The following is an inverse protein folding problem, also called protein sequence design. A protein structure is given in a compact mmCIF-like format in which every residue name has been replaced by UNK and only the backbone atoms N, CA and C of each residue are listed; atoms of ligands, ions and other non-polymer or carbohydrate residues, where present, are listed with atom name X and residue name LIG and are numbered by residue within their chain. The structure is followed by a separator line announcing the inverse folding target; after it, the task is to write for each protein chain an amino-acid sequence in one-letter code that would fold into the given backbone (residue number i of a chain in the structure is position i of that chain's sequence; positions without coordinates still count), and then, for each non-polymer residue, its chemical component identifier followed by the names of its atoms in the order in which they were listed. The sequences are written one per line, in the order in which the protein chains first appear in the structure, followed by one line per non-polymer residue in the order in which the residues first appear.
data_IF_482009896706
#
_entry.id   IF_482009896706
#
_cell.length_a   1.000
_cell.length_b   1.000
_cell.length_c   1.000
_cell.angle_alpha   90.00
_cell.angle_beta   90.00
_cell.angle_gamma   90.00
#
_symmetry.space_group_name_H-M   'P 1'
#
loop_
_entity.id
_entity.type
_entity.pdbx_description
1 polymer ?
#
# COMPACT_ATOMS: atom_id res chain seq x y z
N UNK A 1 13.05 -23.45 -23.85
CA UNK A 1 12.44 -23.52 -22.51
C UNK A 1 12.42 -22.02 -22.33
N UNK A 2 11.32 -21.13 -21.99
CA UNK A 2 11.20 -19.82 -21.69
C UNK A 2 10.91 -19.33 -20.63
N UNK A 3 11.86 -18.74 -19.26
CA UNK A 3 11.39 -18.27 -17.76
C UNK A 3 10.57 -17.00 -18.16
N UNK A 4 9.52 -17.25 -17.34
CA UNK A 4 8.28 -15.54 -17.09
C UNK A 4 8.01 -15.49 -15.89
N UNK A 5 7.87 -14.40 -15.73
CA UNK A 5 6.86 -14.39 -14.26
C UNK A 5 5.18 -14.53 -14.43
N UNK A 6 4.78 -15.45 -13.47
CA UNK A 6 3.28 -15.42 -13.37
C UNK A 6 2.30 -14.52 -12.58
N UNK A 7 1.88 -13.44 -12.64
CA UNK A 7 1.02 -12.74 -12.12
C UNK A 7 -0.43 -13.48 -11.53
N UNK A 8 -0.44 -13.37 -10.03
CA UNK A 8 -1.40 -13.94 -9.44
C UNK A 8 -2.30 -12.62 -8.89
N UNK A 9 -3.35 -11.99 -9.00
CA UNK A 9 -4.36 -11.32 -8.64
C UNK A 9 -5.40 -11.62 -7.41
N UNK A 10 -5.07 -10.58 -6.21
CA UNK A 10 -6.04 -10.49 -5.48
C UNK A 10 -7.49 -11.14 -5.80
N UNK A 11 -7.97 -11.84 -5.37
CA UNK A 11 -9.39 -12.59 -5.18
C UNK A 11 -10.58 -12.12 -4.74
N UNK A 12 -10.44 -10.63 -4.60
CA UNK A 12 -11.23 -9.37 -4.06
C UNK A 12 -11.73 -8.96 -5.72
N UNK A 13 -10.59 -8.85 -6.72
CA UNK A 13 -10.65 -8.21 -7.85
C UNK A 13 -11.86 -9.17 -8.49
N UNK A 14 -11.75 -10.95 -8.55
CA UNK A 14 -13.00 -11.56 -9.18
C UNK A 14 -14.27 -11.28 -8.50
N UNK A 15 -14.63 -10.91 -7.31
CA UNK A 15 -15.34 -10.01 -7.38
C UNK A 15 -16.18 -9.05 -7.47
N UNK A 16 -15.66 -8.58 -8.28
CA UNK A 16 -16.20 -7.09 -8.66
C UNK A 16 -17.47 -7.69 -10.24
N UNK A 17 -17.78 -8.62 -10.17
CA UNK A 17 -18.43 -8.67 -11.23
C UNK A 17 -18.75 -8.31 -12.86
N UNK A 18 -19.30 -6.91 -13.24
CA UNK A 18 -18.98 -6.12 -14.08
C UNK A 18 -17.93 -5.31 -14.34
N UNK A 19 -17.36 -5.35 -13.22
CA UNK A 19 -16.59 -4.08 -12.63
C UNK A 19 -15.17 -4.87 -13.09
N UNK A 20 -14.86 -5.90 -12.96
CA UNK A 20 -14.12 -6.43 -13.03
C UNK A 20 -12.97 -6.47 -14.25
N UNK A 21 -13.55 -6.01 -15.63
CA UNK A 21 -12.21 -6.01 -16.61
C UNK A 21 -11.45 -4.53 -16.27
N UNK A 22 -12.06 -3.57 -15.70
CA UNK A 22 -12.01 -2.47 -15.02
C UNK A 22 -10.46 -2.33 -14.27
N UNK A 23 -10.86 -3.36 -13.09
CA UNK A 23 -9.98 -3.56 -11.86
C UNK A 23 -8.97 -4.38 -12.50
N UNK A 24 -8.61 -5.20 -13.80
CA UNK A 24 -8.18 -5.75 -14.28
C UNK A 24 -6.97 -4.69 -15.23
N UNK A 25 -7.71 -3.77 -15.99
CA UNK A 25 -7.23 -3.03 -16.62
C UNK A 25 -5.93 -2.18 -16.06
N UNK A 26 -6.56 -1.50 -14.60
CA UNK A 26 -5.71 -0.37 -13.61
C UNK A 26 -4.91 -1.27 -13.03
N UNK A 27 -4.88 -2.31 -12.88
CA UNK A 27 -3.75 -3.64 -12.78
C UNK A 27 -2.57 -3.33 -13.61
N UNK A 28 -2.96 -3.87 -14.62
CA UNK A 28 -2.04 -3.76 -15.97
C UNK A 28 -1.59 -2.29 -16.35
N UNK A 29 -2.33 -1.68 -16.02
CA UNK A 29 -1.43 -0.27 -16.29
C UNK A 29 -0.77 -0.19 -14.98
N UNK A 30 -1.10 -0.28 -13.91
CA UNK A 30 -0.14 -0.26 -12.56
C UNK A 30 0.96 -0.78 -12.82
N UNK A 31 1.11 -2.45 -13.19
CA UNK A 31 2.34 -2.95 -13.26
C UNK A 31 3.00 -2.31 -14.44
N UNK A 32 2.63 -2.43 -15.44
CA UNK A 32 3.19 -1.21 -16.68
C UNK A 32 4.02 -0.30 -16.26
N UNK A 33 3.42 0.42 -15.22
CA UNK A 33 4.11 2.05 -15.32
C UNK A 33 5.31 1.86 -13.89
N UNK A 34 5.29 1.07 -13.21
CA UNK A 34 6.36 0.36 -12.21
C UNK A 34 7.73 -0.07 -13.13
N UNK A 35 7.46 -1.00 -13.72
CA UNK A 35 8.32 -1.60 -14.72
C UNK A 35 8.61 -0.84 -15.82
N UNK A 36 8.36 0.58 -16.04
CA UNK A 36 8.31 1.63 -17.33
C UNK A 36 10.24 1.48 -16.94
N UNK A 37 10.61 1.61 -18.01
CA UNK A 37 12.27 1.14 -18.48
C UNK A 37 12.92 0.76 -18.27
N UNK A 38 12.24 -1.11 -18.23
CA UNK A 38 13.29 -2.64 -17.95
C UNK A 38 12.40 -2.74 -19.77
N UNK A 39 13.56 -3.59 -20.18
CA UNK A 39 12.80 -4.28 -21.46
C UNK A 39 12.29 -5.75 -20.96
N UNK A 40 10.79 -5.84 -21.50
CA UNK A 40 9.63 -7.01 -20.87
C UNK A 40 8.70 -7.17 -22.11
N UNK A 41 8.54 -8.63 -22.18
CA UNK A 41 7.24 -9.05 -23.16
C UNK A 41 6.30 -9.11 -21.93
N UNK A 42 5.19 -8.21 -22.20
CA UNK A 42 3.71 -8.96 -21.40
C UNK A 42 2.99 -9.48 -22.44
N UNK A 43 2.81 -10.95 -21.86
CA UNK A 43 2.00 -12.06 -22.31
C UNK A 43 1.11 -12.68 -22.11
N UNK A 44 -0.16 -12.69 -22.40
CA UNK A 44 -1.22 -13.03 -22.07
C UNK A 44 -2.08 -14.70 -22.88
N UNK A 45 -2.31 -15.70 -22.30
CA UNK A 45 -2.21 -16.92 -22.28
C UNK A 45 -3.61 -17.33 -22.19
N UNK A 46 -5.05 -17.22 -21.85
CA UNK A 46 -6.62 -17.45 -21.60
C UNK A 46 -6.75 -16.76 -19.99
N UNK A 47 -6.10 -15.62 -20.60
CA UNK A 47 -6.95 -14.97 -19.04
C UNK A 47 -5.51 -14.54 -18.10
N UNK A 48 -4.87 -15.52 -18.25
CA UNK A 48 -3.26 -15.59 -17.32
C UNK A 48 -2.16 -14.19 -17.64
N UNK A 49 -1.63 -13.79 -17.15
CA UNK A 49 -0.65 -12.47 -17.63
C UNK A 49 0.65 -13.51 -16.90
N UNK A 50 1.44 -13.28 -18.01
CA UNK A 50 2.98 -13.56 -17.62
C UNK A 50 3.63 -12.34 -17.98
N UNK A 51 5.00 -12.23 -17.66
CA UNK A 51 6.04 -11.17 -18.33
C UNK A 51 7.54 -12.07 -18.21
N UNK A 52 7.94 -11.73 -19.40
CA UNK A 52 9.43 -12.17 -19.87
C UNK A 52 9.92 -10.77 -19.87
N UNK A 53 11.36 -11.04 -19.25
CA UNK A 53 12.27 -10.05 -19.48
C UNK A 53 13.65 -11.20 -19.11
N UNK A 54 14.82 -10.63 -19.87
CA UNK A 54 16.24 -11.27 -19.02
C UNK A 54 16.51 -10.58 -17.49
N UNK A 55 16.30 -9.62 -17.02
CA UNK A 55 15.85 -8.87 -15.25
C UNK A 55 14.58 -9.64 -14.76
N UNK A 56 14.84 -10.95 -14.92
CA UNK A 56 12.86 -11.51 -14.02
C UNK A 56 13.44 -10.97 -12.03
N UNK A 57 14.11 -10.93 -11.77
CA UNK A 57 14.64 -10.55 -10.73
C UNK A 57 14.19 -9.10 -10.27
N UNK A 58 14.46 -8.25 -11.23
CA UNK A 58 14.16 -6.46 -10.99
C UNK A 58 12.69 -6.70 -10.87
N UNK A 59 11.64 -6.98 -12.13
CA UNK A 59 10.65 -7.20 -12.37
C UNK A 59 9.89 -7.85 -10.99
N UNK A 60 10.19 -8.84 -10.27
CA UNK A 60 9.66 -9.61 -9.28
C UNK A 60 9.45 -8.47 -7.94
N UNK A 61 10.60 -8.22 -7.84
CA UNK A 61 10.79 -7.15 -6.88
C UNK A 61 10.33 -6.17 -6.57
N UNK A 62 9.95 -5.47 -8.32
CA UNK A 62 8.90 -4.19 -8.33
C UNK A 62 7.72 -4.55 -8.42
N UNK A 63 7.19 -5.61 -8.79
CA UNK A 63 5.67 -6.50 -9.45
C UNK A 63 5.03 -6.74 -7.88
N UNK A 64 5.60 -7.45 -7.18
CA UNK A 64 5.52 -8.05 -5.54
C UNK A 64 4.47 -6.52 -4.91
N UNK A 65 5.36 -5.74 -5.35
CA UNK A 65 4.59 -4.27 -4.05
C UNK A 65 3.72 -3.55 -4.89
N UNK A 66 3.21 -4.22 -6.12
CA UNK A 66 2.00 -3.40 -6.64
C UNK A 66 1.01 -3.58 -6.13
N UNK A 67 -0.18 -2.97 -5.60
CA UNK A 67 -1.73 -3.17 -5.47
C UNK A 67 -2.47 -3.72 -6.05
N UNK A 68 -2.83 -5.00 -5.38
CA UNK A 68 -3.80 -5.83 -6.59
C UNK A 68 -2.80 -6.91 -6.68
N UNK A 69 -1.78 -7.21 -6.90
CA UNK A 69 -0.71 -8.67 -6.74
C UNK A 69 -0.66 -9.59 -5.56
N UNK A 70 -1.05 -10.79 -5.73
CA UNK A 70 -0.98 -11.50 -4.46
C UNK A 70 0.36 -12.33 -4.68
N UNK A 71 0.22 -13.18 -5.84
CA UNK A 71 1.26 -13.41 -6.03
C UNK A 71 2.34 -13.47 -7.20
N UNK A 72 3.58 -13.57 -7.09
CA UNK A 72 4.36 -13.40 -8.23
C UNK A 72 5.13 -14.64 -8.28
N UNK A 73 4.77 -15.63 -9.34
CA UNK A 73 5.57 -17.26 -9.56
C UNK A 73 6.49 -17.07 -10.67
N UNK A 74 7.68 -17.32 -10.62
CA UNK A 74 8.63 -17.93 -11.63
C UNK A 74 8.23 -18.95 -12.28
N UNK A 75 7.90 -19.34 -13.08
CA UNK A 75 7.26 -20.09 -14.53
C UNK A 75 8.16 -20.67 -15.17
N UNK A 76 8.28 -21.59 -15.68
CA UNK A 76 8.70 -22.16 -16.67
C UNK A 76 8.16 -22.59 -17.92
N UNK A 77 7.93 -21.75 -19.07
CA UNK A 77 7.00 -22.09 -19.83
C UNK A 77 8.00 -23.28 -20.98
N UNK A 78 6.81 -24.19 -21.45
CA UNK A 78 7.19 -25.27 -22.09
C UNK A 78 6.18 -25.36 -23.03
N UNK A 79 6.28 -26.42 -24.29
CA UNK A 79 4.63 -26.85 -24.82
C UNK A 79 3.51 -27.38 -24.40
N UNK A 80 2.62 -27.31 -24.83
CA UNK A 80 1.42 -27.88 -24.28
C UNK A 80 1.44 -29.31 -24.13
N UNK A 81 2.27 -29.79 -24.29
CA UNK A 81 2.52 -31.64 -24.43
C UNK A 81 3.36 -32.57 -22.81
N UNK A 82 2.71 -34.11 -22.96
CA UNK A 82 3.19 -34.62 -21.96
C UNK A 82 4.57 -34.35 -21.43
N UNK A 83 5.03 -34.85 -22.28
CA UNK A 83 6.64 -35.06 -22.39
C UNK A 83 7.22 -33.93 -21.57
N UNK A 84 7.45 -32.44 -22.54
CA UNK A 84 7.78 -31.28 -22.42
C UNK A 84 8.05 -31.26 -20.62
N UNK A 85 6.09 -31.31 -19.97
CA UNK A 85 5.94 -31.05 -18.76
C UNK A 85 6.70 -31.94 -17.86
N UNK A 86 6.47 -33.36 -17.69
CA UNK A 86 7.06 -34.31 -17.06
C UNK A 86 8.93 -33.65 -16.91
N UNK A 87 9.55 -33.50 -18.20
CA UNK A 87 11.02 -32.72 -17.95
C UNK A 87 10.79 -31.89 -17.38
N UNK A 88 10.23 -30.92 -17.45
CA UNK A 88 10.54 -29.81 -16.78
C UNK A 88 9.84 -29.54 -15.18
N UNK A 89 9.28 -30.80 -15.07
CA UNK A 89 8.62 -31.11 -13.76
C UNK A 89 9.95 -31.84 -12.80
N UNK A 90 10.26 -32.37 -13.45
CA UNK A 90 11.80 -33.03 -12.73
C UNK A 90 12.61 -31.95 -12.75
N UNK A 91 13.23 -31.50 -13.45
CA UNK A 91 13.98 -29.95 -13.20
C UNK A 91 13.44 -29.50 -11.77
N UNK A 92 12.31 -28.44 -12.07
CA UNK A 92 11.59 -27.99 -10.97
C UNK A 92 11.60 -28.91 -9.66
N UNK A 93 11.32 -30.17 -9.52
CA UNK A 93 11.93 -30.63 -8.57
C UNK A 93 13.47 -30.88 -7.78
N UNK A 94 14.00 -31.11 -9.05
CA UNK A 94 15.65 -30.99 -8.59
C UNK A 94 16.36 -30.13 -8.37
N UNK A 95 16.08 -29.27 -8.70
CA UNK A 95 16.22 -27.59 -8.35
C UNK A 95 15.64 -27.15 -6.52
N UNK A 96 14.69 -28.17 -5.83
CA UNK A 96 14.37 -27.74 -4.64
C UNK A 96 14.83 -28.53 -3.62
N UNK A 97 15.30 -27.81 -2.18
CA UNK A 97 15.91 -28.74 -1.60
C UNK A 97 14.69 -29.54 -0.60
N UNK A 98 13.68 -29.77 -1.02
CA UNK A 98 12.51 -30.12 -0.09
C UNK A 98 12.52 -31.53 -0.77
N UNK A 99 12.41 -32.71 0.32
CA UNK A 99 11.97 -34.35 0.63
C UNK A 99 10.76 -34.49 0.38
N UNK A 100 9.56 -33.81 0.41
CA UNK A 100 8.11 -33.93 0.33
C UNK A 100 7.78 -33.16 -0.84
N UNK A 101 6.82 -33.92 -1.82
CA UNK A 101 6.31 -32.88 -2.81
C UNK A 101 4.77 -33.51 -3.43
N UNK A 102 3.90 -32.21 -3.75
CA UNK A 102 2.46 -32.66 -4.26
C UNK A 102 2.93 -31.73 -6.08
N UNK A 103 1.95 -32.64 -6.86
CA UNK A 103 1.57 -31.97 -8.40
C UNK A 103 0.59 -31.72 -8.64
N UNK A 104 0.12 -30.34 -8.64
CA UNK A 104 -1.02 -29.19 -8.65
C UNK A 104 -1.43 -28.91 -10.49
N UNK A 105 -1.65 -29.58 -11.06
CA UNK A 105 -2.48 -29.44 -12.58
C UNK A 105 -3.88 -28.37 -12.51
N UNK A 106 -3.68 -27.48 -12.75
CA UNK A 106 -4.52 -26.95 -13.66
C UNK A 106 -4.65 -26.57 -15.13
N UNK A 107 -6.22 -27.04 -15.56
CA UNK A 107 -5.92 -27.33 -17.17
C UNK A 107 -7.29 -26.32 -17.89
N UNK A 108 -6.60 -24.88 -17.68
CA UNK A 108 -7.69 -23.99 -19.01
C UNK A 108 -7.86 -24.58 -20.24
N UNK A 109 -7.26 -25.10 -20.75
CA UNK A 109 -6.91 -26.08 -22.23
C UNK A 109 -7.79 -27.07 -22.10
N UNK A 110 -9.02 -26.95 -22.62
CA UNK A 110 -9.84 -28.61 -22.50
C UNK A 110 -9.79 -29.41 -23.30
N UNK A 111 -9.10 -29.30 -24.25
CA UNK A 111 -8.81 -30.19 -25.22
C UNK A 111 -7.55 -30.91 -25.25
N UNK A 112 -6.49 -30.52 -24.47
CA UNK A 112 -5.25 -31.29 -23.54
C UNK A 112 -5.83 -32.50 -23.29
N UNK A 113 -5.23 -33.83 -23.61
CA UNK A 113 -5.63 -34.81 -22.87
C UNK A 113 -4.37 -35.41 -22.32
N UNK A 114 -3.95 -35.99 -21.53
CA UNK A 114 -5.22 -36.55 -20.03
C UNK A 114 -5.20 -35.62 -19.40
N UNK A 115 -6.59 -35.63 -19.08
CA UNK A 115 -7.42 -35.31 -17.52
C UNK A 115 -6.25 -34.34 -16.31
N UNK A 116 -6.49 -33.20 -15.52
CA UNK A 116 -5.66 -32.79 -14.77
C UNK A 116 -5.22 -33.97 -13.27
N UNK A 117 -6.14 -34.64 -13.22
CA UNK A 117 -5.59 -35.54 -12.53
C UNK A 117 -4.38 -37.29 -12.72
N UNK A 118 -4.27 -37.26 -13.69
CA UNK A 118 -3.89 -38.00 -14.95
C UNK A 118 -2.33 -37.28 -14.84
N UNK A 119 -2.97 -36.38 -15.79
CA UNK A 119 -1.20 -35.44 -15.96
C UNK A 119 -0.47 -35.45 -14.18
N UNK A 120 -1.35 -34.93 -13.02
CA UNK A 120 -0.42 -35.12 -11.81
C UNK A 120 -0.18 -36.27 -11.43
N UNK A 121 -0.85 -37.38 -11.92
CA UNK A 121 0.15 -38.85 -11.13
C UNK A 121 0.92 -38.92 -12.00
N UNK A 122 1.38 -38.73 -13.24
CA UNK A 122 1.78 -39.68 -14.19
C UNK A 122 3.05 -38.29 -13.98
N UNK A 123 3.35 -37.04 -14.07
CA UNK A 123 4.05 -36.34 -13.87
C UNK A 123 4.86 -36.63 -12.13
N UNK A 124 4.11 -36.77 -11.52
CA UNK A 124 4.79 -37.48 -10.29
C UNK A 124 5.20 -39.04 -10.04
N UNK A 125 4.67 -39.96 -10.96
CA UNK A 125 5.84 -41.07 -11.27
C UNK A 125 7.24 -40.44 -11.98
N UNK A 126 6.83 -39.54 -12.58
CA UNK A 126 8.29 -39.37 -13.50
C UNK A 126 9.24 -38.74 -12.78
N UNK A 127 8.96 -37.69 -11.82
CA UNK A 127 9.60 -37.05 -10.79
C UNK A 127 9.79 -38.20 -10.01
N UNK A 128 9.26 -39.15 -9.33
CA UNK A 128 9.79 -40.52 -8.37
C UNK A 128 10.97 -41.22 -9.03
N UNK A 129 10.66 -41.43 -10.37
CA UNK A 129 11.81 -42.60 -11.16
C UNK A 129 12.78 -41.64 -11.64
N UNK A 130 13.25 -40.29 -11.37
CA UNK A 130 14.26 -39.63 -11.51
C UNK A 130 14.80 -38.85 -10.15
N UNK A 131 14.42 -39.08 -9.20
CA UNK A 131 14.81 -38.19 -8.06
C UNK A 131 14.49 -39.58 -6.83
N UNK A 132 15.05 -40.08 -6.36
CA UNK A 132 15.18 -40.95 -5.49
C UNK A 132 15.08 -40.61 -3.75
N UNK A 133 15.31 -39.39 -3.62
CA UNK A 133 15.34 -38.58 -2.13
C UNK A 133 14.14 -38.04 -1.66
N UNK A 134 12.87 -37.85 -2.70
CA UNK A 134 11.99 -37.37 -2.90
C UNK A 134 10.36 -38.18 -2.77
N UNK A 135 9.89 -38.32 -2.26
CA UNK A 135 8.15 -38.73 -1.86
C UNK A 135 7.30 -37.70 -1.48
N UNK A 136 5.88 -38.79 -2.45
CA UNK A 136 4.49 -37.94 -2.32
C UNK A 136 4.15 -37.56 -0.93
N UNK A 137 3.69 -36.10 -0.53
CA UNK A 137 2.79 -35.93 0.58
C UNK A 137 1.55 -35.05 -0.20
N UNK A 138 0.30 -35.52 -0.06
CA UNK A 138 -0.61 -34.73 -0.55
C UNK A 138 -1.43 -33.75 0.33
N UNK A 139 -0.82 -34.11 1.43
CA UNK A 139 -1.19 -33.27 2.76
C UNK A 139 -0.63 -32.76 2.94
N UNK A 140 0.60 -31.87 3.30
CA UNK A 140 1.68 -31.51 4.32
C UNK A 140 3.15 -31.46 3.18
N UNK A 141 2.81 -30.83 1.84
CA UNK A 141 3.98 -30.84 0.57
C UNK A 141 4.83 -29.50 1.28
N UNK A 142 6.52 -30.32 1.38
CA UNK A 142 7.58 -29.25 1.58
C UNK A 142 7.58 -28.30 0.22
N UNK A 143 7.44 -29.30 -0.85
CA UNK A 143 7.30 -28.27 -2.36
C UNK A 143 6.05 -28.80 -2.66
N UNK A 144 5.28 -27.91 -3.76
CA UNK A 144 3.78 -27.87 -4.64
C UNK A 144 4.44 -27.55 -6.00
N UNK A 145 4.41 -29.03 -6.62
CA UNK A 145 4.74 -28.46 -8.32
C UNK A 145 3.47 -28.24 -9.09
N UNK A 146 3.68 -26.79 -9.75
CA UNK A 146 2.37 -26.32 -10.14
C UNK A 146 2.88 -26.07 -11.24
N UNK A 147 1.21 -27.34 -12.82
CA UNK A 147 1.02 -26.82 -14.12
C UNK A 147 0.12 -26.28 -14.27
N UNK A 148 0.00 -25.37 -14.77
CA UNK A 148 -0.58 -24.44 -15.58
C UNK A 148 -1.17 -24.90 -17.34
N UNK A 149 -1.88 -25.89 -17.59
CA UNK A 149 -1.66 -26.39 -19.49
C UNK A 149 -3.15 -25.29 -19.66
N UNK A 150 -2.34 -24.51 -20.64
CA UNK A 150 -3.09 -23.48 -21.55
C UNK A 150 -2.61 -23.66 -22.63
N UNK A 151 -2.46 -22.79 -24.04
CA UNK A 151 -1.96 -22.84 -24.93
C UNK A 151 -0.70 -23.66 -24.94
N UNK A 152 0.22 -22.64 -24.04
CA UNK A 152 1.27 -23.43 -23.02
C UNK A 152 1.20 -23.88 -22.31
N UNK A 153 1.97 -24.65 -21.51
CA UNK A 153 2.16 -25.20 -20.35
C UNK A 153 2.81 -24.98 -19.10
N UNK A 154 2.62 -24.19 -18.23
CA UNK A 154 3.85 -23.27 -16.99
C UNK A 154 4.21 -24.11 -16.17
N UNK A 155 5.19 -24.23 -16.13
CA UNK A 155 5.48 -25.12 -14.60
C UNK A 155 6.74 -23.87 -13.88
N UNK A 156 6.08 -23.99 -12.33
CA UNK A 156 6.25 -23.67 -11.22
C UNK A 156 6.90 -24.24 -9.73
N UNK A 157 7.38 -23.92 -9.08
CA UNK A 157 7.06 -24.27 -7.53
C UNK A 157 7.04 -23.20 -6.45
N UNK A 158 8.24 -22.47 -7.26
CA UNK A 158 8.28 -21.24 -6.39
C UNK A 158 7.63 -19.43 -6.32
N UNK A 159 6.73 -19.11 -4.97
CA UNK A 159 5.77 -18.97 -5.00
C UNK A 159 6.26 -17.20 -4.25
N UNK A 160 6.04 -16.16 -4.62
CA UNK A 160 6.73 -14.57 -3.96
C UNK A 160 5.20 -13.78 -3.68
N UNK A 161 5.04 -13.96 -2.59
CA UNK A 161 3.73 -13.27 -1.90
C UNK A 161 4.03 -11.96 -2.31
N UNK A 162 2.69 -11.22 -3.03
CA UNK A 162 2.28 -9.73 -3.21
C UNK A 162 1.81 -8.70 -2.11
N UNK A 163 2.17 -7.59 -2.50
CA UNK A 163 1.37 -6.96 -1.12
C UNK A 163 -0.34 -7.10 -1.14
N UNK A 164 -0.78 -7.65 -2.09
CA UNK A 164 -2.28 -7.59 -1.93
C UNK A 164 -2.60 -6.89 -2.45
N UNK A 165 -4.57 -6.31 -2.00
CA UNK A 165 -5.22 -5.31 -1.91
C UNK A 165 -5.81 -4.83 -3.29
N UNK A 166 -6.25 -3.79 -3.62
CA UNK A 166 -7.21 -3.44 -4.85
C UNK A 166 -5.80 -2.62 -5.98
N UNK A 167 -6.14 -2.43 -7.04
CA UNK A 167 -5.25 -1.61 -8.02
C UNK A 167 -5.38 -0.21 -7.66
N UNK A 168 -4.19 0.06 -7.20
CA UNK A 168 -3.80 1.69 -6.76
C UNK A 168 -4.76 2.76 -7.83
N UNK A 169 -5.43 3.68 -7.37
CA UNK A 169 -6.15 4.83 -8.08
C UNK A 169 -7.69 4.25 -8.82
N UNK A 170 -7.91 3.02 -7.97
CA UNK A 170 -9.29 2.33 -8.39
C UNK A 170 -10.49 3.12 -8.20
N UNK A 171 -10.03 3.76 -6.34
CA UNK A 171 -11.27 4.23 -5.62
C UNK A 171 -11.12 5.39 -5.35
N UNK A 172 -11.11 6.41 -6.16
CA UNK A 172 -11.25 7.55 -5.78
C UNK A 172 -9.86 7.88 -4.84
N UNK A 173 -9.79 9.02 -4.40
CA UNK A 173 -8.82 9.95 -3.73
C UNK A 173 -8.99 10.57 -2.48
N UNK A 174 -7.47 10.25 -2.04
CA UNK A 174 -7.60 10.68 -0.17
C UNK A 174 -6.10 11.95 -0.14
N UNK A 175 -6.49 12.89 0.47
CA UNK A 175 -5.51 13.65 1.30
C UNK A 175 -4.76 13.15 2.30
N UNK A 176 -4.36 12.57 2.51
CA UNK A 176 -3.10 12.26 3.68
C UNK A 176 -2.57 13.50 4.28
N UNK A 177 -2.87 13.22 5.76
CA UNK A 177 -2.29 14.29 6.27
C UNK A 177 -0.75 13.25 7.30
N UNK A 178 -0.29 13.44 6.69
CA UNK A 178 1.20 13.34 6.79
C UNK A 178 2.06 13.98 7.78
N UNK A 179 2.64 13.18 8.37
CA UNK A 179 3.44 13.58 9.60
C UNK A 179 4.20 13.05 9.88
N UNK A 180 6.02 13.78 10.32
CA UNK A 180 7.29 13.03 10.21
C UNK A 180 7.17 11.58 11.47
N UNK A 181 5.94 11.36 11.78
CA UNK A 181 5.95 10.26 13.04
C UNK A 181 5.42 8.99 12.00
N UNK A 182 5.24 8.11 13.05
CA UNK A 182 5.18 6.05 12.23
C UNK A 182 3.67 5.78 11.52
N UNK A 183 2.45 6.71 12.30
CA UNK A 183 1.41 6.57 12.09
C UNK A 183 0.99 6.50 10.44
N UNK A 184 0.96 8.09 10.42
CA UNK A 184 0.34 8.43 8.98
C UNK A 184 0.91 8.28 7.76
N UNK A 185 2.48 7.48 7.80
CA UNK A 185 2.69 6.90 6.26
C UNK A 185 2.11 5.75 6.37
N UNK A 186 1.90 4.46 7.48
CA UNK A 186 1.14 3.12 7.74
C UNK A 186 -0.58 3.79 7.54
N UNK A 187 -0.97 5.05 7.50
CA UNK A 187 -2.48 4.96 7.38
C UNK A 187 -2.46 5.37 5.66
N UNK A 188 -1.22 6.36 5.21
CA UNK A 188 -1.16 6.13 3.83
C UNK A 188 -1.12 4.87 2.73
N UNK A 189 -0.56 3.98 3.39
CA UNK A 189 -0.34 2.41 2.39
C UNK A 189 -1.69 2.11 2.53
N UNK A 190 -2.37 2.29 4.25
CA UNK A 190 -3.33 0.91 4.24
C UNK A 190 -4.93 1.75 2.88
N UNK A 191 -4.92 2.80 3.06
CA UNK A 191 -5.17 3.53 1.89
C UNK A 191 -5.42 3.03 0.43
N UNK A 192 -4.11 3.58 -0.16
CA UNK A 192 -3.29 3.15 -1.17
C UNK A 192 -3.62 1.76 -1.65
N UNK A 193 -3.56 0.83 -0.57
CA UNK A 193 -3.91 -0.86 -0.61
C UNK A 193 -5.38 -1.43 -0.77
N UNK A 194 -5.78 -0.38 -0.61
CA UNK A 194 -7.50 -0.23 -1.17
C UNK A 194 -7.86 0.10 -2.20
N UNK A 195 -6.82 0.73 -3.26
CA UNK A 195 -6.93 1.41 -4.25
C UNK A 195 -7.13 2.89 -3.99
N UNK A 196 -6.84 3.61 -3.08
CA UNK A 196 -6.99 4.68 -3.22
C UNK A 196 -6.15 5.87 -3.36
N UNK A 197 -5.90 6.85 -4.53
CA UNK A 197 -5.01 7.51 -4.81
C UNK A 197 -4.77 8.29 -3.44
N UNK A 198 -3.39 8.61 -3.26
CA UNK A 198 -2.79 9.37 -2.03
C UNK A 198 -2.46 10.71 -2.48
N UNK A 199 -2.66 11.94 -1.88
CA UNK A 199 -1.74 13.01 -2.05
C UNK A 199 -1.58 13.45 -0.27
N UNK A 200 -0.25 13.97 -0.18
CA UNK A 200 -0.21 14.04 0.92
C UNK A 200 -0.02 15.82 1.46
N UNK A 201 -0.22 15.45 2.64
CA UNK A 201 -0.23 17.28 3.12
C UNK A 201 0.72 17.13 4.66
N UNK A 202 1.55 18.24 4.58
CA UNK A 202 2.31 18.38 5.91
C UNK A 202 2.34 19.97 6.27
N UNK A 203 2.19 19.83 7.67
CA UNK A 203 2.16 21.22 8.50
C UNK A 203 3.40 21.23 8.92
N UNK A 204 3.84 22.52 8.18
CA UNK A 204 5.59 22.72 8.64
C UNK A 204 5.58 24.12 9.41
N UNK A 205 5.89 24.53 10.54
CA UNK A 205 5.83 25.12 11.50
C UNK A 205 7.49 25.87 11.08
N UNK A 206 8.19 26.36 10.30
CA UNK A 206 9.60 27.32 10.17
C UNK A 206 9.18 28.16 11.00
N UNK A 207 9.99 29.02 11.49
CA UNK A 207 11.82 28.39 12.18
C UNK A 207 12.01 27.24 13.18
N UNK A 208 10.70 27.14 13.86
CA UNK A 208 10.74 26.47 15.25
C UNK A 208 10.24 24.76 14.92
N UNK A 209 10.19 24.35 13.97
CA UNK A 209 10.22 22.94 13.04
C UNK A 209 11.85 22.70 12.26
N UNK A 210 12.42 22.02 12.26
CA UNK A 210 13.96 22.22 11.30
C UNK A 210 13.27 21.50 10.14
N UNK A 211 14.38 22.13 9.18
CA UNK A 211 14.20 21.90 7.60
C UNK A 211 14.45 20.29 7.80
N UNK A 212 15.43 19.32 8.17
CA UNK A 212 15.28 18.37 8.58
C UNK A 212 14.02 17.43 8.88
N UNK A 213 13.03 17.87 9.51
CA UNK A 213 11.92 17.56 9.98
C UNK A 213 10.92 17.55 8.83
N UNK A 214 11.22 18.54 7.62
CA UNK A 214 10.47 18.77 6.25
C UNK A 214 11.04 17.46 5.32
N UNK A 215 12.56 17.51 5.34
CA UNK A 215 13.33 16.17 4.48
C UNK A 215 13.16 14.56 5.13
N UNK A 216 12.64 14.71 6.49
CA UNK A 216 11.94 13.55 6.74
C UNK A 216 10.38 13.10 6.12
N UNK A 217 9.93 13.86 6.19
CA UNK A 217 8.63 13.89 5.64
C UNK A 217 8.62 14.04 4.38
N UNK A 218 9.78 14.59 3.27
CA UNK A 218 10.32 14.10 1.89
C UNK A 218 10.64 12.77 1.86
N UNK A 219 11.40 12.04 2.37
CA UNK A 219 11.69 10.99 2.28
C UNK A 219 10.59 9.85 2.66
N UNK A 220 9.53 10.00 3.49
CA UNK A 220 8.73 9.11 3.95
C UNK A 220 7.77 8.85 2.43
N UNK A 221 7.49 10.42 2.05
CA UNK A 221 6.88 10.54 0.78
C UNK A 221 7.24 9.98 -0.60
N UNK A 222 8.58 9.73 -0.13
CA UNK A 222 9.47 8.45 -1.31
C UNK A 222 9.25 7.28 -1.27
N UNK A 223 9.45 6.71 -0.11
CA UNK A 223 8.40 5.32 0.41
C UNK A 223 7.52 4.46 0.04
N UNK A 224 6.83 5.90 -0.38
CA UNK A 224 5.35 5.31 -0.11
C UNK A 224 5.05 5.78 -1.80
N UNK A 225 5.81 6.50 -1.80
CA UNK A 225 5.56 7.11 -3.62
C UNK A 225 6.07 5.07 -4.32
N UNK A 226 7.10 4.39 -3.79
CA UNK A 226 7.77 3.24 -4.35
C UNK A 226 6.40 1.95 -4.40
N UNK A 227 5.30 2.43 -3.62
CA UNK A 227 4.38 1.66 -3.86
C UNK A 227 3.22 2.42 -4.96
N UNK A 228 3.19 3.29 -4.74
CA UNK A 228 2.06 3.88 -5.61
C UNK A 228 2.35 4.59 -6.63
N UNK A 229 3.52 4.49 -7.10
CA UNK A 229 4.40 5.54 -8.15
C UNK A 229 4.07 6.63 -8.59
N UNK A 230 3.36 7.23 -8.55
CA UNK A 230 2.64 9.09 -8.14
C UNK A 230 2.40 8.73 -6.79
N UNK A 231 3.06 10.03 -5.88
CA UNK A 231 2.13 10.25 -4.60
C UNK A 231 2.61 12.39 -4.95
N UNK A 232 1.65 13.12 -4.46
CA UNK A 232 2.25 14.37 -4.36
C UNK A 232 2.05 15.29 -2.80
N UNK A 233 3.17 15.99 -2.40
CA UNK A 233 3.26 16.39 -1.38
C UNK A 233 2.79 17.89 -1.83
N UNK A 234 2.01 18.26 -0.43
CA UNK A 234 1.69 20.10 -0.22
C UNK A 234 2.85 20.28 1.33
N UNK A 235 3.54 20.82 1.22
CA UNK A 235 4.02 21.69 2.39
C UNK A 235 3.44 22.83 2.58
N UNK A 236 2.54 23.05 3.61
CA UNK A 236 1.42 24.04 4.17
C UNK A 236 2.38 24.52 5.08
N UNK A 237 2.97 26.05 5.45
CA UNK A 237 3.34 26.78 6.60
C UNK A 237 2.18 27.26 7.62
N UNK A 238 2.21 26.38 8.71
CA UNK A 238 1.61 26.43 9.96
C UNK A 238 1.96 27.51 11.22
N UNK A 239 3.44 28.41 10.81
CA UNK A 239 4.01 29.20 11.97
C UNK A 239 2.66 30.08 12.49
N UNK A 240 2.35 31.10 11.58
CA UNK A 240 1.58 32.28 11.76
C UNK A 240 0.26 31.55 12.46
N UNK A 241 -0.63 30.61 11.84
CA UNK A 241 -1.89 30.31 12.10
C UNK A 241 -1.54 29.45 14.03
N UNK A 242 -0.62 28.79 14.44
CA UNK A 242 0.10 28.02 15.35
C UNK A 242 0.26 29.36 16.57
N UNK A 243 1.09 30.47 16.23
CA UNK A 243 1.40 31.79 16.54
C UNK A 243 0.16 32.14 17.46
N UNK A 244 -1.13 32.37 16.37
CA UNK A 244 -2.31 33.12 16.48
C UNK A 244 -3.06 32.56 17.46
N UNK A 245 -2.60 31.10 17.48
CA UNK A 245 -3.60 30.23 18.22
C UNK A 245 -2.94 30.01 19.66
N UNK A 246 -1.44 30.56 20.04
CA UNK A 246 -0.45 30.47 20.91
C UNK A 246 -0.85 32.07 21.61
N UNK A 247 -1.31 33.11 20.95
CA UNK A 247 -1.80 34.26 21.37
C UNK A 247 -3.09 34.55 22.05
N UNK A 248 -4.48 33.96 21.06
CA UNK A 248 -5.62 34.24 21.38
C UNK A 248 -6.13 33.51 22.35
N UNK A 249 -5.81 32.31 22.23
CA UNK A 249 -6.64 30.86 23.10
C UNK A 249 -5.97 30.22 23.66
N UNK A 250 -6.84 29.26 24.56
CA UNK A 250 -6.57 29.06 26.20
C UNK A 250 -5.26 27.78 25.54
N UNK A 251 -4.66 27.63 26.48
CA UNK A 251 -3.49 27.29 26.63
C UNK A 251 -3.81 25.22 26.41
N UNK A 252 -4.85 25.10 27.06
CA UNK A 252 -5.10 23.56 27.48
C UNK A 252 -5.88 23.62 26.07
N UNK A 253 -6.26 24.59 25.43
CA UNK A 253 -6.83 24.07 23.84
C UNK A 253 -6.29 24.04 22.81
N UNK A 254 -4.92 24.41 23.06
CA UNK A 254 -3.85 24.85 21.51
C UNK A 254 -4.43 23.43 20.89
N UNK A 255 -3.81 22.18 21.38
CA UNK A 255 -3.93 21.11 20.50
C UNK A 255 -4.78 20.70 19.63
N UNK A 256 -6.08 20.62 20.07
CA UNK A 256 -7.06 20.53 19.60
C UNK A 256 -8.23 21.90 18.21
N UNK A 257 -7.56 22.83 18.71
CA UNK A 257 -7.89 23.87 17.75
C UNK A 257 -6.56 24.05 16.77
N UNK A 258 -5.61 23.57 16.69
CA UNK A 258 -4.46 23.60 15.39
C UNK A 258 -4.70 22.26 14.44
N UNK A 259 -5.13 21.35 15.68
CA UNK A 259 -5.84 19.82 15.06
C UNK A 259 -6.94 20.15 13.84
N UNK A 260 -8.07 21.01 13.94
CA UNK A 260 -9.11 21.78 13.16
C UNK A 260 -8.70 22.52 12.46
N UNK A 261 -7.29 23.39 12.77
CA UNK A 261 -6.66 24.14 11.33
C UNK A 261 -6.18 22.86 10.22
N UNK A 262 -5.65 22.30 10.71
CA UNK A 262 -5.33 21.02 9.90
C UNK A 262 -6.05 20.40 8.90
N UNK A 263 -6.97 19.74 10.07
CA UNK A 263 -8.21 19.65 8.84
C UNK A 263 -8.74 20.67 8.19
N UNK A 264 -8.90 21.38 8.21
CA UNK A 264 -9.57 22.40 7.53
C UNK A 264 -8.77 22.77 6.19
N UNK A 265 -7.62 23.02 6.21
CA UNK A 265 -6.18 23.14 5.26
C UNK A 265 -6.20 21.70 4.51
N UNK A 266 -6.52 20.71 5.17
CA UNK A 266 -6.74 19.29 4.48
C UNK A 266 -7.90 19.07 3.88
N UNK A 267 -9.35 19.54 4.08
CA UNK A 267 -10.09 19.71 3.16
C UNK A 267 -9.84 21.13 1.97
N UNK A 268 -9.45 22.23 2.14
CA UNK A 268 -9.70 23.03 1.39
C UNK A 268 -8.66 22.28 0.13
N UNK A 269 -7.44 22.17 0.70
CA UNK A 269 -6.67 21.26 -0.40
C UNK A 269 -7.57 20.40 -1.14
N UNK A 270 -7.81 19.44 -0.29
CA UNK A 270 -8.84 18.20 -1.25
C UNK A 270 -9.65 19.16 -1.58
N UNK A 271 -10.87 20.24 -1.45
CA UNK A 271 -11.44 20.72 -2.46
C UNK A 271 -10.48 21.14 -4.04
N UNK A 272 -9.79 22.46 -3.77
CA UNK A 272 -8.76 22.81 -4.66
C UNK A 272 -8.64 21.97 -5.65
N UNK A 273 -8.05 20.52 -5.45
CA UNK A 273 -7.27 19.43 -6.33
C UNK A 273 -8.53 18.21 -6.58
N UNK A 274 -9.87 18.23 -6.15
CA UNK A 274 -10.65 17.26 -6.45
C UNK A 274 -10.47 16.20 -5.90
N UNK A 275 -10.14 15.95 -5.12
CA UNK A 275 -9.99 15.02 -3.65
C UNK A 275 -11.08 14.79 -2.93
N UNK A 276 -11.74 13.64 -2.94
CA UNK A 276 -12.71 13.19 -2.55
C UNK A 276 -12.43 12.69 -0.60
N UNK A 277 -11.25 12.98 0.25
CA UNK A 277 -11.81 12.58 1.23
C UNK A 277 -10.21 12.67 1.43
N UNK A 278 -10.29 12.64 3.42
CA UNK A 278 -8.88 13.25 4.13
C UNK A 278 -8.69 12.00 4.88
N UNK A 279 -7.36 11.60 4.90
CA UNK A 279 -6.75 10.31 5.75
C UNK A 279 -6.01 11.22 6.61
N UNK A 280 -6.08 10.56 8.08
CA UNK A 280 -5.43 11.03 9.21
C UNK A 280 -4.32 9.28 9.81
N UNK A 281 -3.39 9.23 10.23
CA UNK A 281 -3.23 7.96 11.13
C UNK A 281 -3.47 8.38 12.60
N UNK A 282 -4.80 8.52 12.84
CA UNK A 282 -5.22 9.05 14.32
C UNK A 282 -5.64 7.77 14.83
N UNK A 283 -4.99 6.66 16.14
CA UNK A 283 -5.74 5.76 16.60
C UNK A 283 -6.19 5.87 17.59
N UNK A 284 -7.56 5.32 18.52
CA UNK A 284 -8.19 5.94 19.53
C UNK A 284 -7.23 5.51 21.10
N UNK A 285 -7.63 6.83 21.86
CA UNK A 285 -6.67 6.55 23.67
C UNK A 285 -5.66 6.37 23.11
N UNK A 286 -4.71 6.44 21.93
CA UNK A 286 -3.01 6.57 22.04
C UNK A 286 -2.61 8.12 22.27
N UNK A 287 -3.01 8.93 22.22
CA UNK A 287 -2.83 10.16 22.40
C UNK A 287 -3.94 11.02 23.20
N UNK A 288 -3.83 12.31 23.80
CA UNK A 288 -4.66 13.42 25.10
C UNK A 288 -5.25 13.70 23.31
N UNK A 289 -5.39 13.88 22.21
CA UNK A 289 -6.32 14.39 21.03
C UNK A 289 -6.67 13.91 20.70
N UNK A 290 -6.30 12.27 20.94
CA UNK A 290 -7.16 11.26 20.04
C UNK A 290 -7.92 10.52 20.65
N UNK A 291 -9.13 11.03 21.68
CA UNK A 291 -10.31 10.57 22.27
C UNK A 291 -11.29 10.63 21.63
N UNK A 292 -12.42 10.18 21.80
CA UNK A 292 -13.69 10.46 21.01
C UNK A 292 -13.95 11.79 20.96
N UNK A 293 -14.24 12.30 22.48
CA UNK A 293 -14.55 13.66 22.31
C UNK A 293 -13.47 14.66 21.14
N UNK A 294 -11.86 14.54 21.53
CA UNK A 294 -11.03 15.18 20.65
C UNK A 294 -11.61 14.97 19.18
N UNK A 295 -11.86 13.47 18.38
CA UNK A 295 -12.77 13.36 16.96
C UNK A 295 -13.54 13.78 16.72
N UNK A 296 -14.54 13.64 17.53
CA UNK A 296 -15.97 14.85 17.07
C UNK A 296 -15.50 16.20 16.96
N UNK A 297 -14.34 16.80 17.87
CA UNK A 297 -14.41 18.07 18.00
C UNK A 297 -13.48 18.39 16.40
N UNK A 298 -12.56 17.67 16.13
CA UNK A 298 -11.82 17.85 14.86
C UNK A 298 -12.33 17.30 13.32
N UNK A 299 -13.55 16.48 13.63
CA UNK A 299 -14.18 16.27 12.29
C UNK A 299 -15.46 17.18 12.19
N UNK A 300 -15.83 17.55 13.11
CA UNK A 300 -16.90 19.34 12.48
C UNK A 300 -16.51 20.34 11.94
N UNK A 301 -14.60 20.22 11.51
CA UNK A 301 -14.66 21.18 10.65
C UNK A 301 -14.55 20.65 9.18
N UNK A 302 -14.45 19.03 9.26
CA UNK A 302 -14.35 18.15 7.61
C UNK A 302 -16.10 18.16 6.85
N UNK A 303 -16.11 18.65 6.16
CA UNK A 303 -16.66 18.69 4.60
C UNK A 303 -17.12 17.77 3.95
N UNK A 304 -15.84 16.48 4.11
CA UNK A 304 -15.62 15.22 3.44
C UNK A 304 -15.34 14.07 4.30
N UNK A 305 -15.83 12.77 3.73
CA UNK A 305 -14.95 11.63 5.08
C UNK A 305 -13.71 11.64 5.49
N UNK A 306 -13.59 11.50 6.89
CA UNK A 306 -12.16 11.60 7.40
C UNK A 306 -12.33 9.88 7.50
N UNK A 307 -11.04 9.28 6.85
CA UNK A 307 -10.51 7.87 6.92
C UNK A 307 -9.75 7.73 8.17
N UNK A 308 -9.93 6.80 8.97
CA UNK A 308 -9.11 6.36 10.11
C UNK A 308 -8.64 4.74 10.17
N UNK A 309 -7.22 4.39 9.21
CA UNK A 309 -7.77 3.14 8.96
C UNK A 309 -6.64 2.31 10.50
N UNK A 310 -6.35 3.36 11.12
CA UNK A 310 -5.55 2.83 12.36
C UNK A 310 -6.63 2.88 13.83
N UNK A 311 -7.68 3.51 13.51
CA UNK A 311 -8.56 4.02 14.55
C UNK A 311 -8.65 2.73 15.57
N UNK A 312 -8.64 1.61 15.65
CA UNK A 312 -8.65 0.36 16.07
C UNK A 312 -7.50 -0.28 16.16
N UNK A 313 -6.25 -0.16 15.73
CA UNK A 313 -5.32 -1.00 15.83
C UNK A 313 -4.31 -0.30 16.99
N UNK A 314 -3.44 -1.27 17.59
CA UNK A 314 -2.20 -0.63 18.44
C UNK A 314 -1.32 -0.27 18.51
N UNK A 315 -0.29 0.00 19.01
CA UNK A 315 1.10 0.73 18.46
C UNK A 315 1.57 -0.51 17.85
N UNK A 316 1.86 -1.76 18.67
CA UNK A 316 2.83 -2.10 17.74
C UNK A 316 2.52 -3.35 16.56
N UNK A 317 1.12 -3.40 16.33
CA UNK A 317 0.24 -3.40 14.98
C UNK A 317 1.08 -2.41 14.35
N UNK A 318 1.05 -1.28 14.13
CA UNK A 318 1.43 0.15 12.92
C UNK A 318 2.65 -0.05 13.48
N UNK A 319 3.78 -0.34 14.13
CA UNK A 319 4.62 -0.75 14.14
C UNK A 319 5.28 -1.43 13.26
N UNK A 320 4.87 -3.38 13.75
CA UNK A 320 5.31 -4.45 12.65
C UNK A 320 4.76 -3.63 10.78
N UNK A 321 3.74 -3.03 10.95
CA UNK A 321 3.22 -2.88 9.21
C UNK A 321 4.54 -1.18 8.94
N UNK A 322 4.57 -1.03 9.52
CA UNK A 322 5.57 0.31 9.14
C UNK A 322 7.20 0.10 8.99
N UNK A 323 7.68 -1.16 9.75
CA UNK A 323 8.82 -1.89 9.08
C UNK A 323 8.70 -2.23 8.20
N UNK A 324 7.63 -3.12 7.70
CA UNK A 324 7.22 -4.45 6.61
C UNK A 324 6.95 -3.31 5.54
N UNK A 325 6.91 -1.82 5.50
CA UNK A 325 6.40 -0.78 4.49
C UNK A 325 8.26 0.23 4.41
N UNK A 326 9.20 -0.29 5.14
CA UNK A 326 10.63 0.23 5.35
C UNK A 326 9.92 2.18 5.73
N UNK A 327 9.25 2.43 6.37
CA UNK A 327 8.84 3.81 6.95
C UNK A 327 9.64 3.88 8.22
N UNK A 328 9.50 2.94 8.70
CA UNK A 328 10.03 2.63 10.38
C UNK A 328 11.00 3.74 10.80
N UNK A 329 12.35 3.31 10.51
CA UNK A 329 13.40 3.80 10.49
C UNK A 329 13.62 5.56 10.23
N UNK A 330 13.15 5.95 9.06
CA UNK A 330 12.94 6.87 9.02
C UNK A 330 11.98 8.18 9.68
N UNK A 331 10.82 7.56 10.07
CA UNK A 331 9.77 8.00 11.39
C UNK A 331 10.54 8.15 12.34
N UNK A 332 11.65 7.54 12.87
CA UNK A 332 12.18 7.40 14.27
C UNK A 332 12.97 8.22 14.28
N UNK A 333 13.54 8.86 13.11
CA UNK A 333 14.16 9.87 13.37
C UNK A 333 14.02 11.36 14.37
N UNK A 334 15.07 11.99 14.84
CA UNK A 334 15.01 12.71 16.35
C UNK A 334 15.01 14.33 15.70
N UNK A 335 13.70 14.07 14.69
CA UNK A 335 13.45 15.70 14.22
C UNK A 335 11.68 15.68 14.78
N UNK A 336 12.00 16.94 15.90
CA UNK A 336 10.44 17.61 16.29
C UNK A 336 9.42 17.92 15.11
N UNK A 337 8.58 17.64 15.11
CA UNK A 337 7.34 17.96 14.40
C UNK A 337 6.49 19.22 14.77
N UNK A 338 5.75 19.40 13.81
CA UNK A 338 4.55 21.32 14.12
C UNK A 338 3.71 20.51 15.55
N UNK A 339 3.61 19.12 15.37
CA UNK A 339 2.11 19.17 16.60
C UNK A 339 3.57 18.32 17.84
N UNK A 340 4.61 18.76 18.21
CA UNK A 340 5.64 18.35 19.67
C UNK A 340 5.88 19.65 19.89
N UNK A 341 6.30 20.87 19.07
CA UNK A 341 7.20 21.79 19.47
C UNK A 341 5.98 22.74 20.76
N UNK A 342 4.64 23.02 20.63
CA UNK A 342 4.14 23.63 21.31
C UNK A 342 3.06 22.70 22.23
N UNK A 343 3.27 21.63 22.60
CA UNK A 343 2.29 21.40 23.11
C UNK A 343 1.77 21.16 24.93
N UNK A 344 1.24 22.17 25.13
CA UNK A 344 0.68 22.15 26.77
C UNK A 344 0.85 20.98 27.45
N UNK A 345 1.16 21.72 29.18
CA UNK A 345 1.75 20.71 29.67
C UNK A 345 0.47 19.61 30.36
N UNK A 346 -0.62 20.43 30.15
CA UNK A 346 -2.42 19.85 30.23
C UNK A 346 -2.98 19.76 29.24
N UNK A 347 -2.89 18.92 28.34
CA UNK A 347 -3.82 18.92 27.18
C UNK A 347 -5.08 18.82 27.31
N UNK A 348 -6.36 19.85 26.98
CA UNK A 348 -7.78 19.24 27.36
C UNK A 348 -7.80 17.63 26.53
N UNK A 349 -7.89 16.42 27.39
CA UNK A 349 -8.49 15.31 26.99
C UNK A 349 -10.30 14.86 26.75
N UNK A 350 -10.89 15.63 27.47
CA UNK A 350 -12.14 15.84 26.81
C UNK A 350 -13.10 17.45 26.27
N UNK A 351 -12.59 17.50 25.24
CA UNK A 351 -13.19 19.08 24.78
C UNK A 351 -14.25 18.87 24.18
N UNK A 352 -15.31 19.85 24.49
CA UNK A 352 -16.62 19.91 24.07
C UNK A 352 -16.46 20.81 23.19
N UNK A 353 -17.20 20.31 22.53
CA UNK A 353 -17.30 21.22 20.52
C UNK A 353 -18.08 22.28 21.10
N UNK A 354 -18.92 22.78 21.12
CA UNK A 354 -19.44 24.08 21.60
C UNK A 354 -18.30 25.08 22.13
N UNK A 355 -17.75 24.98 23.24
CA UNK A 355 -16.73 25.62 23.75
C UNK A 355 -15.52 25.66 22.68
N UNK A 356 -15.00 24.82 22.33
CA UNK A 356 -13.88 25.00 20.98
C UNK A 356 -13.90 25.85 19.76
N UNK A 357 -15.15 25.96 19.44
CA UNK A 357 -16.07 26.53 18.42
C UNK A 357 -15.67 28.47 18.95
N UNK A 358 -16.20 28.15 19.86
CA UNK A 358 -16.59 29.66 21.21
C UNK A 358 -14.93 30.33 21.00
N UNK A 359 -13.90 29.28 21.68
CA UNK A 359 -12.84 29.49 21.97
C UNK A 359 -11.56 29.91 20.63
N UNK A 360 -12.06 29.27 19.39
CA UNK A 360 -11.55 29.69 18.11
C UNK A 360 -12.30 30.73 17.24
N UNK A 361 -13.42 31.29 17.72
CA UNK A 361 -13.99 32.31 16.93
C UNK A 361 -13.26 33.99 17.15
N UNK A 362 -12.06 33.92 17.80
CA UNK A 362 -10.98 35.06 18.00
C UNK A 362 -10.64 35.13 16.88
N UNK A 363 -10.01 33.97 16.52
CA UNK A 363 -9.34 33.62 15.33
C UNK A 363 -9.69 34.30 13.60
N UNK A 364 -8.76 34.26 12.98
CA UNK A 364 -9.37 35.30 11.01
C UNK A 364 -8.95 33.80 10.62
N UNK A 365 -9.93 32.70 10.71
CA UNK A 365 -9.74 31.57 10.30
C UNK A 365 -9.49 31.23 8.76
N UNK A 366 -10.59 31.94 8.03
CA UNK A 366 -10.55 31.83 6.32
C UNK A 366 -9.16 32.82 6.29
N UNK A 367 -8.91 33.93 6.53
CA UNK A 367 -7.93 34.98 6.25
C UNK A 367 -6.41 33.50 6.10
N UNK A 368 -6.20 32.84 7.58
CA UNK A 368 -5.10 32.52 7.93
C UNK A 368 -4.98 30.70 7.00
N UNK A 369 -6.30 30.33 6.51
CA UNK A 369 -6.06 29.54 5.69
C UNK A 369 -5.87 29.84 4.43
N UNK A 370 -6.59 30.83 3.68
CA UNK A 370 -5.59 30.63 2.45
C UNK A 370 -4.78 31.06 2.31
N UNK A 371 -4.23 32.21 3.41
CA UNK A 371 -2.78 32.59 2.90
C UNK A 371 -1.83 31.03 3.40
N UNK A 372 -1.96 30.12 4.15
CA UNK A 372 -1.45 29.08 4.12
C UNK A 372 -1.16 28.14 3.10
N UNK A 373 -2.71 28.72 2.40
CA UNK A 373 -2.74 27.31 1.02
C UNK A 373 -1.67 28.44 -0.23
N UNK A 374 -2.02 29.73 -0.26
CA UNK A 374 -1.18 30.59 -1.23
C UNK A 374 -0.05 30.07 -0.85
N UNK A 375 1.02 30.23 0.42
CA UNK A 375 2.37 30.34 0.51
C UNK A 375 2.78 28.49 0.78
N UNK A 376 1.76 27.47 0.40
CA UNK A 376 2.28 26.56 0.43
C UNK A 376 3.37 26.08 -0.87
N UNK A 377 4.55 25.17 -0.60
CA UNK A 377 5.39 24.20 -1.38
C UNK A 377 4.45 23.25 -1.88
N UNK A 378 4.77 22.79 -3.61
CA UNK A 378 4.74 21.90 -3.89
C UNK A 378 5.54 20.46 -4.81
N UNK A 379 5.26 19.38 -3.72
CA UNK A 379 6.10 18.15 -4.47
C UNK A 379 5.78 17.42 -4.97
N UNK A 380 6.22 16.31 -6.25
CA UNK A 380 5.47 15.94 -7.43
C UNK A 380 6.26 14.33 -7.19
#
# INVERSE_FOLDING_TARGET
MRKLILVKFAPEIFLKGLNRGKFEKKLKDNIKNVIKGLEYEFVEDQGRWFIYSEQLDTIINKVKNVFGVMEVCEVTQVEANLEEIEKQAVLEMVGSPAKTFKVETNRANKSFTPGSMDVSRKVGGCILKNNENVSVDVHNPECVINIEIRKMAYIYSKRIKGVCGLPYGMNGSTMLMLSGGIDSPVAGYMMARRGVEVHAVYYHSHPYTSERAKDKVKQLTNILKGYTGKLTLYVVPFTEIQMEIIDKCREDELTIIMRRFMMRLACALADKYGINSVTTGESIGQVASQTMEGLVVSDDVADRPVFRPLVAMDKIDIIEVSRKIDTYETSILPYEDCCTIFVPKHPKTKPRLVEIIKSESVLDIDKLVEKAIADMEIYK
#
